data_IF_435632299242
#
_entry.id   IF_435632299242
#
_cell.length_a   1.000
_cell.length_b   1.000
_cell.length_c   1.000
_cell.angle_alpha   90.00
_cell.angle_beta   90.00
_cell.angle_gamma   90.00
#
_symmetry.space_group_name_H-M   'P 1'
#
loop_
_entity.id
_entity.type
_entity.pdbx_description
1 polymer ?
#
# COMPACT_ATOMS: atom_id res chain seq x y z
N UNK A 1 6.15 -0.56 11.99
CA UNK A 1 7.44 0.10 12.94
C UNK A 1 8.09 0.54 11.49
N UNK A 2 8.99 1.96 11.71
CA UNK A 2 10.13 2.14 11.02
C UNK A 2 11.34 1.79 11.41
N UNK A 3 12.28 0.85 11.06
CA UNK A 3 13.13 0.06 11.25
C UNK A 3 14.21 0.63 10.65
N UNK A 4 15.54 0.80 11.35
CA UNK A 4 16.51 1.64 11.05
C UNK A 4 17.82 0.99 11.16
N UNK A 5 18.59 0.14 9.92
CA UNK A 5 19.90 -0.93 9.77
C UNK A 5 20.65 -0.13 9.00
N UNK A 6 22.31 -0.19 9.91
CA UNK A 6 23.19 0.29 9.45
C UNK A 6 24.21 -0.64 9.17
N UNK A 7 24.89 -0.73 8.28
CA UNK A 7 25.93 -1.99 7.93
C UNK A 7 25.48 -3.33 8.45
N UNK A 8 24.39 -3.57 8.12
CA UNK A 8 23.63 -5.14 8.71
C UNK A 8 23.11 -5.03 10.03
N UNK A 9 23.50 -4.04 10.52
CA UNK A 9 23.37 -3.76 12.21
C UNK A 9 21.72 -3.23 12.80
N UNK A 10 20.70 -3.58 13.10
CA UNK A 10 19.38 -3.17 13.67
C UNK A 10 19.61 -1.87 14.82
N UNK A 11 20.00 -0.40 14.55
CA UNK A 11 19.38 0.76 15.19
C UNK A 11 18.25 0.71 15.64
N UNK A 12 17.95 1.87 16.91
CA UNK A 12 16.72 2.07 17.46
C UNK A 12 15.91 1.88 16.54
N UNK A 13 14.42 1.96 16.23
CA UNK A 13 13.33 2.20 15.13
C UNK A 13 12.74 3.42 15.04
N UNK A 14 13.33 3.92 14.26
CA UNK A 14 13.02 5.73 14.12
C UNK A 14 11.41 6.04 14.60
N UNK A 15 10.65 5.01 14.09
CA UNK A 15 8.99 5.25 14.35
C UNK A 15 8.24 4.23 14.92
N UNK A 16 7.60 3.73 16.08
CA UNK A 16 6.68 2.73 15.98
C UNK A 16 5.59 2.99 16.41
N UNK A 17 4.44 2.56 16.02
CA UNK A 17 2.66 2.69 16.53
C UNK A 17 2.50 1.34 16.36
N UNK A 18 2.38 1.17 17.63
CA UNK A 18 1.46 -0.98 18.22
C UNK A 18 0.40 -0.27 18.25
N UNK A 19 -0.05 1.03 18.16
CA UNK A 19 -2.35 0.90 18.01
C UNK A 19 -2.09 1.81 17.18
N UNK A 20 -1.56 1.51 15.87
CA UNK A 20 -2.37 2.37 14.74
C UNK A 20 -3.66 2.03 14.22
N UNK A 21 -3.79 2.87 14.14
CA UNK A 21 -5.72 3.17 13.44
C UNK A 21 -5.23 4.03 12.21
N UNK A 22 -6.24 3.51 11.13
CA UNK A 22 -6.08 3.85 9.53
C UNK A 22 -7.24 5.45 9.87
N UNK A 23 -7.99 5.15 10.76
CA UNK A 23 -8.77 6.64 10.95
C UNK A 23 -8.41 7.48 11.33
N UNK A 24 -7.06 7.48 12.40
CA UNK A 24 -6.55 8.86 12.72
C UNK A 24 -4.59 8.12 12.63
N UNK A 25 -4.33 9.29 11.33
CA UNK A 25 -3.32 9.70 10.72
C UNK A 25 -3.32 10.86 10.89
N UNK A 26 -1.54 11.06 11.78
CA UNK A 26 -1.27 12.33 11.66
C UNK A 26 0.58 12.15 11.61
N UNK A 27 1.03 13.05 11.28
CA UNK A 27 2.62 13.56 11.48
C UNK A 27 2.80 13.31 13.21
N UNK A 28 4.00 12.90 13.30
CA UNK A 28 4.30 12.70 14.97
C UNK A 28 5.95 13.47 14.30
N UNK A 29 6.13 14.09 15.36
CA UNK A 29 7.79 14.87 15.30
C UNK A 29 8.30 13.64 16.19
N UNK A 30 9.57 13.65 16.03
CA UNK A 30 10.39 12.55 16.59
C UNK A 30 10.83 13.29 17.83
N UNK A 31 11.32 12.38 18.54
CA UNK A 31 11.63 13.36 20.24
C UNK A 31 13.09 12.99 20.01
N UNK A 32 14.07 12.53 19.25
CA UNK A 32 15.34 12.73 19.31
C UNK A 32 15.19 12.47 17.54
N UNK A 33 15.76 13.38 16.85
CA UNK A 33 16.40 13.88 15.50
C UNK A 33 17.37 12.30 14.77
N UNK A 34 16.90 11.75 14.40
CA UNK A 34 17.93 10.45 13.70
C UNK A 34 18.24 10.43 12.43
N UNK A 35 19.80 10.82 12.67
CA UNK A 35 20.75 10.93 11.00
C UNK A 35 20.75 9.69 10.80
N UNK A 36 19.94 9.37 9.24
CA UNK A 36 20.10 8.51 8.29
C UNK A 36 21.02 8.74 7.28
N UNK A 37 22.31 8.24 7.16
CA UNK A 37 23.17 8.12 5.90
C UNK A 37 23.61 7.08 4.75
N UNK A 38 23.83 7.72 3.91
CA UNK A 38 23.89 6.66 2.79
C UNK A 38 24.99 5.31 2.52
N UNK A 39 23.85 4.31 2.36
CA UNK A 39 24.15 2.74 3.09
C UNK A 39 23.26 2.31 3.85
N UNK A 40 22.49 3.07 4.48
CA UNK A 40 21.69 2.87 5.80
C UNK A 40 20.58 1.82 4.87
N UNK A 41 19.74 1.19 5.59
CA UNK A 41 18.22 0.58 5.05
C UNK A 41 17.25 1.07 5.88
N UNK A 42 15.86 1.53 5.44
CA UNK A 42 14.81 2.09 5.86
C UNK A 42 14.06 0.47 5.74
N UNK A 43 13.39 0.27 6.91
CA UNK A 43 12.72 -1.09 6.32
C UNK A 43 11.28 -0.36 7.01
N UNK A 44 10.13 -0.44 6.25
CA UNK A 44 8.83 -0.29 6.95
C UNK A 44 8.23 -1.72 6.91
N UNK A 45 7.90 -2.08 8.23
CA UNK A 45 7.21 -3.10 8.76
C UNK A 45 5.71 -2.67 8.88
N UNK A 46 4.83 -3.28 8.52
CA UNK A 46 3.28 -3.44 8.98
C UNK A 46 2.60 -4.53 9.40
N UNK A 47 1.37 -4.54 10.11
CA UNK A 47 1.30 -6.01 10.57
C UNK A 47 -0.56 -5.88 10.76
N UNK A 48 -0.96 -6.74 10.22
CA UNK A 48 -2.12 -6.56 9.83
C UNK A 48 -3.04 -7.32 10.49
N UNK A 49 -5.04 -7.37 10.44
CA UNK A 49 -5.48 -8.28 11.33
C UNK A 49 -6.66 -8.45 9.40
N UNK A 50 -6.22 -9.39 9.53
CA UNK A 50 -7.89 -9.71 8.50
C UNK A 50 -8.67 -11.33 8.60
N UNK A 51 -8.89 -11.17 10.19
CA UNK A 51 -9.36 -12.14 10.87
C UNK A 51 -11.03 -12.27 10.24
N UNK A 52 -11.27 -10.87 9.85
CA UNK A 52 -12.90 -10.54 9.31
C UNK A 52 -12.57 -10.36 7.74
N UNK A 53 -11.76 -11.19 7.14
CA UNK A 53 -12.07 -11.15 5.40
C UNK A 53 -12.25 -12.57 5.01
N UNK A 54 -12.80 -12.83 3.89
CA UNK A 54 -13.34 -14.27 3.56
C UNK A 54 -12.32 -14.59 2.39
N UNK A 55 -11.74 -13.37 1.64
CA UNK A 55 -10.48 -13.99 0.84
C UNK A 55 -9.18 -12.67 0.93
N UNK A 56 -7.75 -13.37 0.53
CA UNK A 56 -6.92 -12.54 0.76
C UNK A 56 -6.89 -11.01 0.03
N UNK A 57 -6.35 -10.15 0.89
CA UNK A 57 -6.47 -9.21 0.58
C UNK A 57 -5.12 -8.62 -0.05
N UNK A 58 -4.97 -7.89 -1.35
CA UNK A 58 -3.94 -7.75 -2.08
C UNK A 58 -3.53 -6.34 -1.53
N UNK A 59 -2.54 -5.77 -2.07
CA UNK A 59 -1.87 -4.34 -2.21
C UNK A 59 -2.84 -3.26 -2.85
N UNK A 60 -2.77 -2.11 -2.40
CA UNK A 60 -3.77 -0.94 -3.62
C UNK A 60 -4.56 0.05 -2.39
N UNK A 61 -4.77 0.51 -3.78
CA UNK A 61 -5.54 2.34 -3.06
C UNK A 61 -6.74 2.17 -2.71
N UNK A 62 -7.74 0.51 -2.96
CA UNK A 62 -8.85 0.61 -2.55
C UNK A 62 -8.81 0.15 -0.84
N UNK A 63 -10.62 0.95 -0.91
CA UNK A 63 -10.86 0.91 0.71
C UNK A 63 -10.59 -0.60 1.24
N UNK A 64 -10.89 -1.79 -0.15
CA UNK A 64 -10.88 -3.21 0.37
C UNK A 64 -9.73 -3.81 0.30
N UNK A 65 -8.59 -3.07 -0.32
CA UNK A 65 -6.78 -3.17 -0.36
C UNK A 65 -6.11 -3.01 0.40
N UNK A 66 -4.98 -3.08 0.64
CA UNK A 66 -4.05 -2.33 1.56
C UNK A 66 -2.56 -1.72 1.29
N UNK A 67 -2.35 -0.88 2.13
CA UNK A 67 -0.93 -0.50 2.10
C UNK A 67 -0.02 -0.50 3.58
N UNK A 68 1.02 -0.60 2.51
CA UNK A 68 2.58 -0.28 4.09
C UNK A 68 3.04 0.85 3.39
N UNK A 69 2.94 1.93 3.90
CA UNK A 69 3.40 3.38 3.98
C UNK A 69 4.56 4.37 5.02
N UNK A 70 5.05 4.29 5.11
CA UNK A 70 5.95 5.14 6.05
C UNK A 70 6.33 7.02 5.32
N UNK A 71 5.32 7.95 5.90
CA UNK A 71 5.95 9.29 5.24
C UNK A 71 6.91 9.83 6.38
N UNK A 72 8.15 10.04 5.52
CA UNK A 72 9.24 10.36 6.36
C UNK A 72 9.85 12.14 5.83
N UNK A 73 9.49 12.83 6.49
CA UNK A 73 9.90 14.37 6.85
C UNK A 73 11.31 14.56 7.00
N UNK A 74 12.00 14.90 6.56
CA UNK A 74 13.70 15.31 6.74
C UNK A 74 14.25 16.46 6.55
N UNK A 75 15.50 16.81 6.73
CA UNK A 75 16.28 18.06 6.27
C UNK A 75 17.89 17.46 6.29
N UNK A 76 18.46 17.88 5.44
CA UNK A 76 18.64 18.57 3.99
C UNK A 76 17.62 17.54 3.20
N UNK A 77 17.19 19.06 2.37
CA UNK A 77 16.55 18.14 1.04
C UNK A 77 17.32 17.33 0.14
N UNK A 78 17.04 16.03 -0.14
CA UNK A 78 17.67 15.02 -0.60
C UNK A 78 17.14 15.38 -1.75
N UNK A 79 17.53 14.82 -3.34
CA UNK A 79 16.73 14.22 -4.50
C UNK A 79 15.73 13.21 -4.48
N UNK A 80 15.62 12.55 -2.87
CA UNK A 80 14.58 11.46 -3.20
C UNK A 80 13.14 11.74 -3.02
N UNK A 81 12.15 11.49 -3.37
CA UNK A 81 10.98 11.46 -3.37
C UNK A 81 10.23 10.20 -3.17
N UNK A 82 10.71 9.07 -3.36
CA UNK A 82 9.75 8.16 -2.78
C UNK A 82 10.66 7.08 -2.80
N UNK A 83 10.72 6.02 -1.94
CA UNK A 83 11.52 4.31 -2.32
C UNK A 83 10.42 3.66 -1.71
N UNK A 84 10.10 2.12 -2.80
CA UNK A 84 9.24 1.50 -2.29
C UNK A 84 10.00 -0.04 -2.67
N UNK A 85 9.31 -0.97 -2.04
CA UNK A 85 9.90 -2.34 -2.41
C UNK A 85 9.00 -3.21 -3.16
N UNK A 86 9.28 -4.28 -3.27
CA UNK A 86 8.19 -5.41 -4.11
C UNK A 86 9.50 -7.14 -3.88
N UNK A 87 8.63 -8.03 -3.56
CA UNK A 87 9.22 -9.23 -4.40
C UNK A 87 9.56 -8.86 -5.77
N UNK A 88 10.18 -9.87 -6.48
CA UNK A 88 10.93 -9.96 -8.14
C UNK A 88 9.35 -10.69 -8.41
N UNK A 89 9.08 -10.08 -9.91
CA UNK A 89 7.64 -10.56 -10.03
C UNK A 89 7.94 -11.92 -10.44
N UNK A 90 9.16 -12.66 -10.84
CA UNK A 90 9.09 -14.10 -11.14
C UNK A 90 8.94 -14.94 -9.91
N UNK A 91 9.97 -14.75 -8.91
CA UNK A 91 10.07 -14.87 -7.61
C UNK A 91 8.71 -15.29 -7.00
N UNK A 92 8.26 -13.95 -7.34
CA UNK A 92 6.52 -13.96 -6.41
C UNK A 92 5.44 -14.78 -7.42
N UNK A 93 5.37 -15.25 -9.01
CA UNK A 93 4.49 -15.53 -9.12
C UNK A 93 4.80 -17.54 -9.35
N UNK A 94 6.17 -17.79 -9.44
CA UNK A 94 6.46 -19.22 -8.86
C UNK A 94 6.18 -19.58 -7.20
N UNK A 95 6.23 -18.43 -6.23
CA UNK A 95 5.74 -18.77 -4.95
C UNK A 95 4.09 -19.44 -4.46
N UNK A 96 3.51 -18.60 -5.97
CA UNK A 96 2.26 -19.34 -6.02
C UNK A 96 2.30 -20.23 -7.02
N UNK A 97 2.87 -21.48 -7.66
CA UNK A 97 3.20 -22.66 -8.25
C UNK A 97 2.96 -22.10 -10.07
N UNK A 98 2.90 -20.68 -10.06
CA UNK A 98 3.04 -19.94 -11.48
C UNK A 98 4.44 -19.88 -12.64
N UNK A 99 3.68 -20.39 -13.36
CA UNK A 99 5.70 -20.20 -14.37
C UNK A 99 5.45 -19.03 -15.42
N UNK A 100 4.03 -18.95 -16.30
CA UNK A 100 3.94 -18.15 -17.40
C UNK A 100 2.42 -18.41 -17.51
N UNK A 101 2.07 -17.00 -18.39
CA UNK A 101 1.03 -16.48 -18.73
C UNK A 101 1.09 -16.42 -20.04
N UNK A 102 -0.40 -16.14 -20.43
CA UNK A 102 -0.26 -16.42 -22.37
C UNK A 102 -0.01 -15.17 -22.96
N UNK A 103 0.16 -14.08 -22.33
CA UNK A 103 -0.09 -12.95 -23.14
C UNK A 103 0.68 -11.90 -22.79
N UNK A 104 0.91 -12.35 -21.72
CA UNK A 104 2.29 -11.31 -20.96
C UNK A 104 3.34 -12.43 -20.69
N UNK A 105 4.36 -11.84 -20.95
CA UNK A 105 6.05 -12.23 -20.37
C UNK A 105 6.13 -11.51 -18.88
N UNK A 106 7.59 -12.36 -17.85
CA UNK A 106 7.31 -11.65 -16.55
C UNK A 106 8.41 -10.11 -17.07
N UNK A 107 8.96 -10.32 -17.57
CA UNK A 107 9.55 -8.50 -17.28
C UNK A 107 8.62 -7.46 -18.06
N UNK A 108 7.11 -7.28 -18.92
CA UNK A 108 6.24 -6.87 -19.14
C UNK A 108 5.22 -6.77 -17.66
N UNK A 109 5.03 -8.04 -17.13
CA UNK A 109 4.55 -7.60 -15.97
C UNK A 109 5.31 -7.07 -14.92
N UNK A 110 6.57 -7.32 -14.50
CA UNK A 110 7.15 -6.44 -14.12
C UNK A 110 7.35 -4.90 -14.51
N UNK A 111 7.42 -4.46 -15.17
CA UNK A 111 6.99 -3.53 -15.78
C UNK A 111 5.37 -2.53 -15.73
N UNK A 112 4.82 -3.58 -15.88
CA UNK A 112 3.59 -2.73 -15.37
C UNK A 112 3.58 -2.72 -13.69
N UNK A 113 3.64 -3.45 -12.87
CA UNK A 113 3.70 -3.47 -11.97
C UNK A 113 4.56 -1.94 -11.34
N UNK A 114 5.86 -1.39 -11.65
CA UNK A 114 6.46 -0.60 -11.56
C UNK A 114 5.88 0.67 -12.00
N UNK A 115 5.37 0.80 -13.03
CA UNK A 115 4.05 1.43 -13.59
C UNK A 115 2.80 1.98 -12.77
N UNK A 116 2.56 1.18 -12.06
CA UNK A 116 1.54 1.33 -11.41
C UNK A 116 1.82 2.10 -9.99
N UNK A 117 3.02 1.82 -9.61
CA UNK A 117 3.46 3.19 -8.50
C UNK A 117 4.01 4.25 -9.24
N UNK A 118 4.08 4.25 -10.46
CA UNK A 118 4.11 5.68 -11.22
C UNK A 118 3.13 6.64 -11.84
N UNK A 119 2.12 6.05 -12.20
CA UNK A 119 0.89 6.66 -12.66
C UNK A 119 -0.31 6.63 -11.91
N UNK A 120 -0.05 6.49 -10.22
CA UNK A 120 -0.91 6.93 -9.30
C UNK A 120 -0.88 8.47 -8.58
N UNK A 121 0.04 8.77 -9.36
CA UNK A 121 0.42 10.38 -9.06
C UNK A 121 -0.86 10.89 -10.36
N UNK A 122 -0.82 10.44 -11.18
CA UNK A 122 -1.68 11.30 -11.80
C UNK A 122 -3.40 11.28 -11.06
N UNK A 123 -3.93 12.04 -10.17
CA UNK A 123 -4.91 12.42 -9.95
C UNK A 123 -6.28 11.66 -11.12
N UNK A 124 -6.77 10.63 -11.06
CA UNK A 124 -8.20 10.77 -11.66
C UNK A 124 -9.05 11.65 -10.67
N UNK A 125 -9.09 12.81 -10.87
CA UNK A 125 -10.20 13.65 -10.41
C UNK A 125 -11.73 12.85 -10.83
N UNK A 126 -12.28 11.83 -10.10
CA UNK A 126 -13.10 11.67 -9.62
C UNK A 126 -13.94 12.79 -9.53
N UNK A 127 -14.72 13.84 -10.07
CA UNK A 127 -15.74 14.58 -9.70
C UNK A 127 -16.62 14.63 -9.08
N UNK A 128 -16.22 14.77 -7.84
CA UNK A 128 -17.55 14.91 -6.69
C UNK A 128 -17.22 16.77 -6.74
N UNK A 129 -18.37 17.08 -7.12
CA UNK A 129 -18.77 18.56 -6.26
C UNK A 129 -18.08 18.67 -5.10
N UNK A 130 -17.58 19.53 -4.51
CA UNK A 130 -17.42 19.60 -2.88
C UNK A 130 -18.24 20.14 -2.35
N UNK A 131 -18.59 19.58 -0.97
CA UNK A 131 -20.11 20.28 -0.60
C UNK A 131 -19.68 21.53 0.13
N UNK A 132 -20.76 22.50 -0.23
CA UNK A 132 -20.78 23.63 0.06
C UNK A 132 -20.69 23.92 1.74
N UNK A 133 -19.53 24.68 2.34
CA UNK A 133 -19.42 25.15 3.57
C UNK A 133 -20.02 26.36 3.68
N UNK A 134 -20.81 26.43 5.08
CA UNK A 134 -21.16 27.84 5.33
C UNK A 134 -19.63 29.07 4.65
N UNK A 135 -20.26 29.76 4.32
CA UNK A 135 -19.49 30.92 4.24
C UNK A 135 -18.69 31.80 5.67
N UNK A 136 -17.46 31.59 6.22
CA UNK A 136 -17.46 32.18 7.29
C UNK A 136 -17.21 33.40 7.03
N UNK A 137 -17.86 34.92 7.49
CA UNK A 137 -17.24 36.19 7.39
C UNK A 137 -15.74 35.92 8.64
N UNK A 138 -15.10 37.38 8.61
CA UNK A 138 -13.90 37.20 9.43
C UNK A 138 -14.95 37.93 10.94
N UNK A 139 -16.24 38.78 10.57
CA UNK A 139 -17.04 39.07 11.96
C UNK A 139 -18.31 38.39 12.76
N UNK A 140 -17.89 37.03 12.18
CA UNK A 140 -19.06 35.39 12.82
C UNK A 140 -18.29 35.54 14.01
N UNK A 141 -18.20 36.15 14.95
CA UNK A 141 -18.13 35.40 16.13
C UNK A 141 -18.94 33.82 16.52
N UNK A 142 -18.06 33.24 17.25
CA UNK A 142 -18.20 31.56 17.24
C UNK A 142 -20.10 31.40 17.43
N UNK A 143 -20.52 31.53 16.38
CA UNK A 143 -22.00 31.30 16.59
C UNK A 143 -21.97 29.19 16.40
N UNK A 144 -22.80 29.03 17.79
CA UNK A 144 -22.77 27.57 18.13
C UNK A 144 -23.93 27.03 17.27
N UNK A 145 -24.63 27.76 16.37
CA UNK A 145 -25.66 27.62 15.55
C UNK A 145 -24.89 26.71 13.83
N UNK A 146 -23.79 27.60 13.69
CA UNK A 146 -23.24 27.64 12.55
C UNK A 146 -22.07 26.52 12.37
N UNK A 147 -21.39 26.24 13.91
CA UNK A 147 -20.85 25.13 14.35
C UNK A 147 -21.31 23.68 14.52
N UNK A 148 -22.63 23.97 15.04
CA UNK A 148 -23.52 22.39 14.75
C UNK A 148 -23.74 21.81 13.57
N UNK A 149 -24.05 23.17 12.60
CA UNK A 149 -24.63 22.86 11.27
C UNK A 149 -23.06 22.54 10.30
N UNK A 150 -22.10 22.66 10.40
CA UNK A 150 -21.14 22.29 10.16
C UNK A 150 -20.65 20.40 10.44
N UNK A 151 -20.68 20.43 11.89
CA UNK A 151 -20.31 19.48 12.57
C UNK A 151 -21.33 18.47 11.99
N UNK A 152 -22.71 18.53 11.99
CA UNK A 152 -23.53 17.46 11.50
C UNK A 152 -23.41 17.38 10.00
N UNK A 153 -23.10 18.43 8.80
CA UNK A 153 -22.80 18.17 7.89
C UNK A 153 -21.04 17.48 8.10
N UNK A 154 -20.25 17.29 8.27
CA UNK A 154 -19.41 16.69 8.41
C UNK A 154 -19.71 15.38 9.43
N UNK A 155 -20.46 14.98 10.04
CA UNK A 155 -20.92 13.95 10.34
C UNK A 155 -22.19 12.76 9.46
N UNK A 156 -22.73 13.87 8.46
CA UNK A 156 -23.52 13.48 7.03
C UNK A 156 -22.60 13.59 5.91
N UNK A 157 -21.48 13.49 6.10
CA UNK A 157 -20.01 12.71 4.89
C UNK A 157 -20.06 11.47 5.48
N UNK A 158 -20.49 10.66 4.15
CA UNK A 158 -20.06 9.35 4.03
C UNK A 158 -18.63 9.11 4.46
N UNK A 159 -18.31 8.14 5.25
CA UNK A 159 -17.06 7.55 5.02
C UNK A 159 -16.67 7.80 3.76
N UNK A 160 -15.56 8.60 3.44
CA UNK A 160 -14.96 8.15 1.88
C UNK A 160 -14.33 6.68 1.60
N UNK A 161 -15.07 6.15 1.08
CA UNK A 161 -14.82 5.23 0.50
C UNK A 161 -13.96 5.58 -1.20
N UNK A 162 -12.82 5.23 -1.06
CA UNK A 162 -12.10 4.91 -2.62
C UNK A 162 -12.13 3.60 -2.77
N UNK A 163 -13.73 3.37 -3.48
CA UNK A 163 -14.21 2.08 -4.64
C UNK A 163 -13.17 2.79 -5.76
N UNK A 164 -11.70 1.92 -5.64
CA UNK A 164 -11.19 1.91 -6.78
C UNK A 164 -12.16 1.01 -8.19
N UNK A 165 -12.83 1.93 -8.52
CA UNK A 165 -13.88 2.33 -9.55
C UNK A 165 -13.63 0.96 -10.71
N UNK A 166 -13.97 -0.38 -10.80
CA UNK A 166 -13.73 -1.44 -11.64
C UNK A 166 -12.34 -1.30 -12.55
N UNK A 167 -11.42 -1.03 -12.07
CA UNK A 167 -10.06 -1.21 -12.45
C UNK A 167 -10.16 -2.76 -12.31
N UNK A 168 -10.24 -4.00 -13.73
CA UNK A 168 -9.46 -5.07 -13.34
C UNK A 168 -8.39 -5.05 -12.51
N UNK A 169 -8.09 -5.94 -11.83
CA UNK A 169 -6.77 -6.01 -11.09
C UNK A 169 -5.72 -6.21 -11.81
N UNK A 170 -4.60 -5.81 -12.01
CA UNK A 170 -3.11 -6.26 -12.56
C UNK A 170 -3.59 -8.13 -12.67
N UNK A 171 -3.90 -8.85 -11.54
CA UNK A 171 -3.88 -10.19 -11.47
C UNK A 171 -5.21 -10.96 -11.93
N UNK A 172 -6.28 -9.90 -12.13
CA UNK A 172 -7.49 -10.40 -13.06
C UNK A 172 -6.93 -10.82 -14.39
N UNK A 173 -6.36 -9.86 -14.85
CA UNK A 173 -5.84 -9.72 -16.74
C UNK A 173 -5.24 -10.83 -16.99
N UNK A 174 -4.32 -11.47 -15.65
CA UNK A 174 -3.05 -12.68 -16.42
C UNK A 174 -3.44 -13.37 -16.10
N UNK A 175 -3.64 -14.52 -17.64
CA UNK A 175 -3.69 -15.48 -17.10
C UNK A 175 -3.49 -16.54 -17.62
N UNK A 176 -3.26 -17.85 -16.80
CA UNK A 176 -2.28 -18.85 -15.94
C UNK A 176 -2.05 -19.61 -17.75
N UNK A 177 -0.79 -19.98 -18.20
CA UNK A 177 -0.50 -20.52 -19.49
C UNK A 177 -0.20 -22.48 -18.75
N UNK A 178 1.06 -22.10 -17.91
CA UNK A 178 1.78 -23.09 -17.41
C UNK A 178 1.43 -22.47 -15.63
N UNK A 179 1.58 -23.71 -14.57
CA UNK A 179 1.32 -25.14 -15.00
C UNK A 179 -0.42 -25.72 -15.54
N UNK A 180 -0.41 -27.33 -16.08
CA UNK A 180 -1.59 -27.38 -16.44
C UNK A 180 -2.71 -27.64 -15.50
N UNK A 181 -2.36 -27.73 -14.39
CA UNK A 181 -3.36 -27.75 -13.50
C UNK A 181 -4.36 -26.74 -12.90
N UNK A 182 -3.58 -25.02 -12.88
CA UNK A 182 -4.06 -24.05 -13.18
C UNK A 182 -4.26 -23.24 -14.21
N UNK A 183 -3.85 -24.23 -15.75
CA UNK A 183 -4.15 -23.31 -17.01
C UNK A 183 -5.78 -22.90 -16.93
N UNK A 184 -5.83 -21.91 -17.96
CA UNK A 184 -7.15 -20.75 -17.96
C UNK A 184 -7.52 -20.18 -17.08
N UNK A 185 -7.06 -20.15 -15.70
CA UNK A 185 -7.32 -19.44 -14.61
C UNK A 185 -6.67 -17.97 -14.61
N UNK A 186 -7.51 -17.10 -14.21
CA UNK A 186 -6.89 -15.84 -14.08
C UNK A 186 -6.27 -15.86 -12.78
N UNK A 187 -5.03 -15.06 -12.03
CA UNK A 187 -4.18 -15.24 -11.27
C UNK A 187 -5.36 -14.87 -9.83
N UNK A 188 -5.85 -13.56 -10.01
CA UNK A 188 -6.95 -13.86 -9.09
C UNK A 188 -8.09 -15.00 -8.07
N UNK A 189 -8.06 -15.42 -9.52
CA UNK A 189 -9.30 -16.60 -9.00
C UNK A 189 -8.16 -17.84 -8.71
N UNK A 190 -6.99 -17.99 -9.19
CA UNK A 190 -6.23 -18.74 -8.56
C UNK A 190 -5.83 -18.37 -7.26
N UNK A 191 -5.46 -17.19 -6.70
CA UNK A 191 -5.30 -17.23 -5.48
C UNK A 191 -6.41 -17.30 -4.54
N UNK A 192 -7.66 -17.06 -4.84
CA UNK A 192 -8.96 -17.34 -4.12
C UNK A 192 -9.19 -19.08 -3.79
N UNK A 193 -8.45 -19.27 -4.87
CA UNK A 193 -8.61 -21.16 -4.93
C UNK A 193 -7.71 -21.58 -3.61
N UNK A 194 -6.96 -20.91 -3.41
CA UNK A 194 -5.52 -21.56 -2.29
C UNK A 194 -6.32 -21.94 -1.00
N UNK A 195 -6.07 -23.00 -0.27
CA UNK A 195 -6.24 -23.28 0.84
C UNK A 195 -5.61 -22.55 2.78
N UNK A 196 -5.97 -21.28 2.36
CA UNK A 196 -5.09 -20.34 3.16
C UNK A 196 -5.43 -20.43 4.42
N UNK A 197 -6.41 -21.82 4.88
CA UNK A 197 -6.43 -22.25 6.11
C UNK A 197 -5.37 -22.75 6.37
N UNK A 198 -4.63 -23.61 5.64
CA UNK A 198 -3.44 -24.51 5.76
C UNK A 198 -2.28 -23.55 6.34
N UNK A 199 -1.72 -23.86 7.20
CA UNK A 199 -0.73 -23.11 8.28
C UNK A 199 0.71 -23.53 7.44
N UNK A 200 1.27 -25.10 6.88
CA UNK A 200 2.12 -25.06 5.84
C UNK A 200 2.15 -24.18 4.92
N UNK A 201 1.25 -24.07 4.27
CA UNK A 201 1.39 -23.54 2.89
C UNK A 201 1.55 -21.73 3.15
N UNK A 202 0.72 -21.39 4.55
CA UNK A 202 0.65 -20.14 4.49
C UNK A 202 2.27 -19.48 5.17
N UNK A 203 2.76 -20.04 6.08
CA UNK A 203 4.25 -20.35 6.54
C UNK A 203 5.16 -20.08 5.34
N UNK A 204 5.17 -21.23 4.99
CA UNK A 204 5.65 -21.33 3.20
C UNK A 204 5.97 -19.68 2.53
N UNK A 205 4.81 -19.24 1.98
CA UNK A 205 4.05 -17.92 1.10
C UNK A 205 4.95 -16.92 2.29
N UNK A 206 4.24 -16.36 3.29
CA UNK A 206 5.44 -16.35 4.19
C UNK A 206 6.26 -15.37 4.60
N UNK A 207 7.32 -17.03 4.71
CA UNK A 207 8.77 -16.47 4.63
C UNK A 207 9.15 -16.54 3.04
N UNK A 208 8.66 -16.89 1.97
CA UNK A 208 8.98 -16.73 0.49
C UNK A 208 8.83 -14.97 0.46
N UNK A 209 7.17 -14.53 0.41
CA UNK A 209 6.98 -12.94 0.19
C UNK A 209 7.55 -12.41 1.32
N UNK A 210 7.90 -12.38 2.67
CA UNK A 210 8.21 -11.21 3.56
C UNK A 210 9.61 -11.41 3.97
N UNK A 211 10.21 -12.59 3.77
CA UNK A 211 11.64 -13.01 4.69
C UNK A 211 12.45 -13.08 3.11
N UNK A 212 11.90 -13.51 1.84
CA UNK A 212 13.02 -13.87 0.75
C UNK A 212 13.19 -12.78 0.00
N UNK A 213 13.29 -13.03 -1.32
CA UNK A 213 13.75 -12.02 -2.61
C UNK A 213 13.45 -10.43 -2.35
N UNK A 214 13.45 -9.53 -2.24
CA UNK A 214 13.34 -7.72 -2.48
C UNK A 214 13.86 -6.86 -2.98
N UNK A 215 13.26 -6.36 -4.20
CA UNK A 215 13.74 -5.35 -4.97
C UNK A 215 13.54 -3.78 -4.39
N UNK A 216 14.34 -3.12 -4.26
CA UNK A 216 13.78 -1.82 -3.69
C UNK A 216 14.11 -0.84 -4.83
N UNK A 217 13.17 0.46 -5.51
CA UNK A 217 13.25 1.11 -5.72
C UNK A 217 12.75 2.44 -5.66
N UNK A 218 13.96 3.61 -5.80
CA UNK A 218 13.48 4.72 -5.90
C UNK A 218 13.68 5.42 -6.41
N UNK A 219 12.60 7.01 -6.36
CA UNK A 219 12.10 7.54 -7.24
C UNK A 219 12.93 9.01 -6.91
N UNK A 220 13.47 9.90 -7.73
CA UNK A 220 13.74 11.13 -7.28
C UNK A 220 12.85 11.98 -8.16
N UNK A 221 13.28 13.58 -6.94
CA UNK A 221 12.59 14.66 -7.38
C UNK A 221 12.73 14.83 -8.87
N UNK A 222 11.96 14.91 -10.18
CA UNK A 222 12.33 16.00 -10.93
C UNK A 222 12.59 17.35 -10.68
#
# INVERSE_FOLDING_TARGET
TLRHIRAGVELPPIAQDKTYDFKYQQSRVLVEEQQILPGDEIITECVYNTATRSTPTVGGYSTKQEMCLGFITYYPRSPLASCLSMTPVDYFFQTFGVQKFYHFNMTTIERMFLRLTDAQIVKKTVSTTPPSFPKLSPDDELNDAINEEAISTLKKMADYSVEGGGENSLFDSLIIEEPEEFRNRSFTSHLHSLPWAEQLLTQRIERAVYRGKHMTFCRLYN
#
